data_IF_937926863661
#
_entry.id   IF_937926863661
#
_cell.length_a   1.000
_cell.length_b   1.000
_cell.length_c   1.000
_cell.angle_alpha   90.00
_cell.angle_beta   90.00
_cell.angle_gamma   90.00
#
_symmetry.space_group_name_H-M   'P 1'
#
loop_
_entity.id
_entity.type
_entity.pdbx_description
1 polymer ?
#
# COMPACT_ATOMS: atom_id res chain seq x y z
N UNK A 1 19.45 38.05 11.68
CA UNK A 1 18.07 36.55 12.00
C UNK A 1 16.86 37.08 11.22
N UNK A 2 17.28 36.26 10.06
CA UNK A 2 15.91 36.01 9.43
C UNK A 2 15.56 34.42 9.04
N UNK A 3 14.03 34.50 9.03
CA UNK A 3 13.49 33.22 9.95
C UNK A 3 13.76 32.34 8.62
N UNK A 4 14.02 30.86 9.17
CA UNK A 4 13.73 29.56 9.35
C UNK A 4 12.10 29.73 8.55
N UNK A 5 11.88 30.04 7.44
CA UNK A 5 10.51 29.82 6.19
C UNK A 5 10.47 28.24 6.97
N UNK A 6 9.26 27.96 7.91
CA UNK A 6 8.39 26.77 8.09
C UNK A 6 8.82 25.59 6.99
N UNK A 7 9.34 24.57 6.17
CA UNK A 7 9.06 23.86 5.24
C UNK A 7 8.12 23.44 5.74
N UNK A 8 7.07 23.23 4.92
CA UNK A 8 5.80 21.80 5.36
C UNK A 8 7.10 20.75 5.33
N UNK A 9 6.98 19.73 6.02
CA UNK A 9 8.26 18.60 6.08
C UNK A 9 7.65 17.62 4.72
N UNK A 10 8.59 17.51 3.80
CA UNK A 10 8.35 16.81 2.62
C UNK A 10 7.77 15.70 2.49
N UNK A 11 6.98 14.50 2.01
CA UNK A 11 6.52 13.51 1.87
C UNK A 11 7.65 12.17 1.64
N UNK A 12 8.05 11.58 1.98
CA UNK A 12 9.31 10.31 1.04
C UNK A 12 8.44 10.01 0.10
N UNK A 13 9.22 10.64 -1.04
CA UNK A 13 8.53 9.66 -2.78
C UNK A 13 9.67 8.50 -2.64
N UNK A 14 8.59 7.65 -3.00
CA UNK A 14 8.92 5.88 -3.64
C UNK A 14 8.30 5.07 -4.29
N UNK A 15 8.94 4.35 -5.33
CA UNK A 15 8.35 3.56 -6.22
C UNK A 15 7.20 2.46 -5.64
N UNK A 16 6.29 2.17 -6.27
CA UNK A 16 5.00 0.91 -6.49
C UNK A 16 5.40 0.58 -7.80
N UNK A 17 6.77 -0.29 -7.69
CA UNK A 17 6.89 -1.00 -9.53
C UNK A 17 5.63 -2.15 -9.45
N UNK A 18 4.65 -1.30 -9.98
CA UNK A 18 3.37 -2.69 -10.38
C UNK A 18 2.65 -1.72 -11.43
N UNK A 19 3.19 -1.62 -12.37
CA UNK A 19 1.89 -1.02 -14.11
C UNK A 19 1.81 -2.90 -14.04
N UNK A 20 0.30 -2.48 -15.08
CA UNK A 20 -0.28 -3.88 -15.69
C UNK A 20 0.36 -3.88 -16.76
N UNK A 21 0.79 -5.13 -17.33
CA UNK A 21 1.66 -5.37 -18.41
C UNK A 21 2.97 -5.63 -18.56
N UNK A 22 3.70 -4.69 -17.33
CA UNK A 22 4.86 -4.81 -17.08
C UNK A 22 5.94 -6.46 -16.75
N UNK A 23 6.55 -6.65 -17.04
CA UNK A 23 7.31 -8.02 -16.77
C UNK A 23 8.61 -7.87 -15.46
N UNK A 24 8.64 -8.79 -14.83
CA UNK A 24 9.68 -8.71 -13.25
C UNK A 24 10.85 -7.64 -14.05
N UNK A 25 11.64 -8.53 -14.83
CA UNK A 25 12.65 -7.21 -15.48
C UNK A 25 12.82 -5.95 -15.51
N UNK A 26 11.85 -5.89 -16.24
CA UNK A 26 11.33 -4.33 -16.48
C UNK A 26 11.07 -3.46 -15.26
N UNK A 27 10.04 -4.02 -13.87
CA UNK A 27 10.16 -3.45 -12.84
C UNK A 27 11.33 -3.26 -12.19
N UNK A 28 12.18 -4.21 -11.94
CA UNK A 28 13.49 -4.33 -11.29
C UNK A 28 14.45 -3.06 -11.70
N UNK A 29 14.32 -2.85 -13.22
CA UNK A 29 15.47 -1.44 -13.85
C UNK A 29 14.67 0.00 -13.49
N UNK A 30 13.21 -0.33 -13.30
CA UNK A 30 12.26 1.05 -13.12
C UNK A 30 13.00 1.50 -11.76
N UNK A 31 13.16 -0.21 -10.59
CA UNK A 31 13.87 0.29 -9.23
C UNK A 31 14.90 0.88 -9.12
N UNK A 32 15.99 0.31 -10.01
CA UNK A 32 17.07 1.20 -10.12
C UNK A 32 17.28 2.91 -10.44
N UNK A 33 16.53 3.07 -11.89
CA UNK A 33 16.30 4.38 -11.96
C UNK A 33 15.28 5.08 -11.02
N UNK A 34 15.02 4.34 -9.97
CA UNK A 34 14.17 5.25 -8.90
C UNK A 34 15.42 5.54 -7.95
N UNK A 35 16.25 4.36 -7.56
CA UNK A 35 17.25 5.03 -6.70
C UNK A 35 18.39 5.83 -7.02
N UNK A 36 18.50 5.88 -8.27
CA UNK A 36 19.63 6.84 -9.06
C UNK A 36 19.13 8.05 -9.34
N UNK A 37 17.41 8.17 -8.59
CA UNK A 37 16.71 9.73 -8.97
C UNK A 37 17.04 9.60 -7.15
N UNK A 38 16.79 9.28 -6.20
CA UNK A 38 16.65 9.77 -4.81
C UNK A 38 15.54 8.95 -3.94
N UNK A 39 14.50 8.18 -4.58
CA UNK A 39 13.64 7.57 -4.76
C UNK A 39 13.87 6.44 -3.42
N UNK A 40 13.07 6.67 -2.13
CA UNK A 40 13.84 6.01 -0.57
C UNK A 40 13.75 4.83 -0.46
N UNK A 41 12.13 4.74 -1.02
CA UNK A 41 12.02 3.24 -0.88
C UNK A 41 11.11 2.90 -2.27
N UNK A 42 11.07 1.09 -2.46
CA UNK A 42 9.87 0.56 -3.31
C UNK A 42 9.21 -0.54 -3.00
N UNK A 43 8.11 -0.73 -2.95
CA UNK A 43 6.87 -0.97 -2.64
C UNK A 43 6.07 -1.80 -3.69
N UNK A 44 6.23 -3.21 -4.18
CA UNK A 44 5.60 -3.67 -4.38
C UNK A 44 4.07 -4.27 -4.22
N UNK A 45 3.27 -4.69 -4.82
CA UNK A 45 1.35 -4.94 -4.59
C UNK A 45 1.59 -6.89 -4.74
N UNK A 46 1.00 -7.53 -4.16
CA UNK A 46 0.54 -8.93 -4.42
C UNK A 46 -0.49 -9.34 -4.79
N UNK A 47 -0.82 -8.94 -6.17
CA UNK A 47 -2.13 -9.42 -7.03
C UNK A 47 -1.84 -9.87 -8.38
N UNK A 48 -2.35 -9.64 -9.42
CA UNK A 48 -2.21 -10.30 -10.90
C UNK A 48 -1.06 -10.24 -11.87
N UNK A 49 -0.11 -9.50 -11.07
CA UNK A 49 1.69 -10.12 -11.73
C UNK A 49 2.67 -10.01 -10.97
N UNK A 50 3.63 -10.04 -11.45
CA UNK A 50 4.91 -10.68 -10.14
C UNK A 50 4.87 -10.89 -8.94
N UNK A 51 5.34 -11.96 -8.30
CA UNK A 51 5.02 -12.21 -7.56
C UNK A 51 6.49 -11.12 -6.36
N UNK A 52 5.89 -10.83 -5.27
CA UNK A 52 6.17 -9.62 -4.68
C UNK A 52 7.40 -9.99 -4.15
N UNK A 53 7.70 -10.77 -3.10
CA UNK A 53 8.88 -11.26 -2.52
C UNK A 53 10.25 -11.54 -3.26
N UNK A 54 10.05 -12.47 -4.59
CA UNK A 54 10.74 -12.59 -5.69
C UNK A 54 11.26 -11.73 -6.58
N UNK A 55 10.36 -10.97 -6.88
CA UNK A 55 10.92 -9.65 -7.22
C UNK A 55 11.47 -8.13 -6.26
N UNK A 56 10.92 -8.59 -5.27
CA UNK A 56 11.85 -7.41 -4.41
C UNK A 56 13.34 -8.06 -3.99
N UNK A 57 13.39 -9.58 -4.21
CA UNK A 57 14.71 -10.52 -3.99
C UNK A 57 15.89 -9.98 -4.85
N UNK A 58 15.24 -9.93 -6.44
CA UNK A 58 15.58 -9.31 -7.54
C UNK A 58 16.07 -7.66 -7.21
N UNK A 59 15.50 -7.07 -6.93
CA UNK A 59 15.32 -5.04 -6.48
C UNK A 59 16.81 -5.18 -5.29
N UNK A 60 16.41 -5.73 -4.39
CA UNK A 60 17.69 -6.03 -3.30
C UNK A 60 19.45 -6.11 -3.77
N UNK A 61 19.46 -7.19 -4.86
CA UNK A 61 20.64 -7.45 -5.40
C UNK A 61 20.90 -6.56 -6.66
N UNK A 62 20.28 -5.95 -6.88
CA UNK A 62 20.27 -4.71 -7.86
C UNK A 62 20.69 -3.45 -7.26
N UNK A 63 20.23 -2.87 -6.22
CA UNK A 63 19.96 -1.39 -5.34
C UNK A 63 21.07 -2.20 -3.78
N UNK A 64 21.35 -0.01 -3.71
CA UNK A 64 22.38 -0.31 -2.66
C UNK A 64 21.76 0.65 -1.62
N UNK A 65 20.65 1.49 -1.84
CA UNK A 65 20.19 2.18 -0.67
C UNK A 65 18.85 2.47 -0.37
N UNK A 66 17.92 1.28 -1.47
CA UNK A 66 16.15 1.23 -1.37
C UNK A 66 16.18 0.50 -0.36
N UNK A 67 15.67 0.97 0.60
CA UNK A 67 14.41 -0.10 1.37
C UNK A 67 13.61 -0.49 0.86
N UNK A 68 12.60 -1.83 0.74
CA UNK A 68 12.02 -2.63 -0.19
C UNK A 68 10.66 -2.52 1.13
N UNK A 69 9.52 -2.94 0.34
CA UNK A 69 8.61 -3.02 1.02
C UNK A 69 7.75 -3.89 -0.01
N UNK A 70 6.53 -4.90 0.76
CA UNK A 70 5.35 -5.28 0.04
C UNK A 70 3.82 -4.50 0.75
N UNK A 71 3.50 -4.05 -0.04
CA UNK A 71 1.85 -3.47 0.02
C UNK A 71 0.75 -3.45 -0.83
N UNK A 72 -0.10 -4.68 -0.35
CA UNK A 72 0.00 -5.54 1.29
C UNK A 72 0.26 -7.31 0.48
N UNK A 73 0.81 -8.01 0.84
CA UNK A 73 0.27 -9.68 0.83
C UNK A 73 -1.45 -9.70 2.19
N UNK A 74 -1.77 -10.72 1.24
CA UNK A 74 -3.27 -11.20 2.12
C UNK A 74 -2.94 -12.15 2.99
N UNK A 75 -3.13 -11.87 4.31
CA UNK A 75 -3.01 -12.57 5.34
C UNK A 75 -3.49 -14.32 4.89
N UNK A 76 -4.42 -14.62 4.23
CA UNK A 76 -5.28 -15.80 4.19
C UNK A 76 -4.87 -16.46 2.69
N UNK A 77 -3.23 -15.97 2.60
CA UNK A 77 -2.80 -16.60 1.07
C UNK A 77 -1.23 -17.25 1.72
N UNK A 78 -0.44 -16.08 2.72
CA UNK A 78 0.33 -16.67 3.42
C UNK A 78 0.50 -16.96 4.86
N UNK A 79 0.43 -17.96 4.92
CA UNK A 79 0.67 -18.65 6.78
C UNK A 79 2.04 -17.82 7.14
N UNK A 80 1.70 -17.34 8.41
CA UNK A 80 2.71 -16.35 8.93
C UNK A 80 4.49 -17.16 9.50
N UNK A 81 4.41 -18.64 9.54
CA UNK A 81 5.52 -19.09 8.92
C UNK A 81 6.53 -19.02 7.24
N UNK A 82 5.87 -18.49 6.30
CA UNK A 82 6.03 -18.45 5.36
C UNK A 82 6.19 -17.00 5.33
N UNK A 83 5.26 -16.19 5.59
CA UNK A 83 5.64 -15.13 5.52
C UNK A 83 7.03 -14.36 6.76
N UNK A 84 7.56 -15.36 7.85
CA UNK A 84 8.54 -14.93 8.10
C UNK A 84 10.16 -15.53 7.50
N UNK A 85 10.07 -16.21 6.76
CA UNK A 85 10.53 -16.77 6.09
C UNK A 85 10.98 -15.98 4.45
N UNK A 86 10.27 -15.74 4.13
CA UNK A 86 10.15 -14.39 2.92
C UNK A 86 10.52 -13.43 3.64
N UNK A 87 10.47 -12.70 4.77
CA UNK A 87 10.49 -11.47 4.94
C UNK A 87 12.18 -11.58 5.93
N UNK A 88 13.03 -13.04 5.96
CA UNK A 88 14.06 -12.84 6.52
C UNK A 88 14.93 -12.85 5.33
N UNK A 89 14.66 -13.46 4.38
CA UNK A 89 15.23 -13.67 2.68
C UNK A 89 15.72 -12.16 2.30
N UNK A 90 14.66 -11.43 2.39
CA UNK A 90 14.54 -10.10 1.70
C UNK A 90 15.27 -9.29 2.68
N UNK A 91 15.19 -9.34 4.00
CA UNK A 91 15.94 -8.70 4.68
C UNK A 91 17.54 -8.58 4.52
N UNK A 92 17.99 -10.37 4.60
CA UNK A 92 18.99 -10.78 4.38
C UNK A 92 19.28 -10.05 2.86
N UNK A 93 19.05 -10.34 2.00
CA UNK A 93 19.79 -9.83 0.85
C UNK A 93 20.00 -7.84 0.71
N UNK A 94 19.01 -7.44 1.47
CA UNK A 94 18.83 -5.75 1.56
C UNK A 94 20.39 -5.43 2.63
N UNK A 95 20.92 -6.62 3.18
CA UNK A 95 22.02 -6.36 3.53
C UNK A 95 21.95 -5.23 4.89
N UNK A 96 21.34 -5.06 5.33
CA UNK A 96 20.76 -4.21 6.51
C UNK A 96 19.68 -2.90 6.39
N UNK A 97 19.39 -2.73 5.52
CA UNK A 97 18.41 -2.35 4.77
C UNK A 97 16.92 -2.04 5.49
N UNK A 98 16.29 -1.46 5.26
CA UNK A 98 14.62 -1.77 5.96
C UNK A 98 14.02 -2.03 4.88
N UNK A 99 13.67 -3.85 5.40
CA UNK A 99 12.26 -4.21 4.83
C UNK A 99 10.40 -4.43 5.34
N UNK A 100 9.51 -4.17 4.61
CA UNK A 100 8.22 -3.13 5.24
C UNK A 100 7.16 -4.49 4.34
N UNK A 101 7.05 -5.66 5.73
CA UNK A 101 6.25 -6.37 5.34
C UNK A 101 5.02 -5.45 4.95
N UNK A 102 3.94 -5.26 4.50
CA UNK A 102 2.43 -4.91 4.92
C UNK A 102 1.57 -6.19 4.50
N UNK A 103 0.32 -5.99 5.49
CA UNK A 103 -0.39 -7.81 5.68
C UNK A 103 -1.77 -7.06 5.42
N UNK A 104 -2.77 -7.25 4.92
CA UNK A 104 -3.91 -6.96 4.75
C UNK A 104 -4.75 -8.08 5.01
N UNK A 105 -6.29 -7.54 4.54
CA UNK A 105 -7.23 -8.99 4.14
C UNK A 105 -7.88 -9.33 3.11
N UNK A 106 -7.20 -8.27 1.78
CA UNK A 106 -7.77 -8.44 0.85
C UNK A 106 -9.18 -8.50 0.35
N UNK A 107 -9.57 -8.53 -0.61
CA UNK A 107 -11.17 -8.36 -0.88
C UNK A 107 -11.91 -9.88 -1.61
N UNK A 108 -13.16 -10.15 -0.67
CA UNK A 108 -13.46 -11.44 -1.12
C UNK A 108 -13.47 -11.98 -2.46
N UNK A 109 -13.50 -11.55 -3.38
CA UNK A 109 -13.59 -11.73 -4.67
C UNK A 109 -12.03 -12.13 -4.95
N UNK A 110 -10.81 -12.02 -4.75
CA UNK A 110 -9.77 -12.48 -4.76
C UNK A 110 -9.22 -13.43 -4.04
N UNK A 111 -9.69 -13.94 -2.68
CA UNK A 111 -10.14 -14.94 -2.07
C UNK A 111 -10.35 -15.84 -2.55
N UNK A 112 -11.60 -15.43 -2.99
CA UNK A 112 -12.86 -17.07 -3.51
C UNK A 112 -12.35 -16.86 -4.97
N UNK A 113 -12.42 -15.95 -5.68
CA UNK A 113 -12.15 -16.25 -7.03
C UNK A 113 -10.43 -17.10 -7.94
N UNK A 114 -9.74 -16.27 -6.97
CA UNK A 114 -8.18 -16.57 -7.75
C UNK A 114 -7.54 -17.79 -6.68
N UNK A 115 -7.60 -17.65 -5.44
CA UNK A 115 -7.41 -18.60 -4.52
C UNK A 115 -7.83 -20.02 -3.70
N UNK A 116 -8.56 -19.28 -4.15
CA UNK A 116 -9.80 -20.31 -3.38
C UNK A 116 -9.66 -20.44 -1.78
N UNK A 117 -9.51 -19.20 -1.13
CA UNK A 117 -9.29 -19.68 0.23
C UNK A 117 -10.45 -19.08 0.40
N UNK A 118 -10.81 -19.41 1.85
CA UNK A 118 -12.10 -19.00 2.74
C UNK A 118 -11.94 -17.89 2.97
N UNK A 119 -13.20 -16.96 2.85
CA UNK A 119 -13.48 -15.58 3.63
C UNK A 119 -13.59 -15.78 5.28
N UNK A 120 -12.25 -15.16 5.52
CA UNK A 120 -12.38 -15.47 7.70
C UNK A 120 -12.79 -14.13 7.85
N UNK A 121 -13.60 -13.40 8.79
CA UNK A 121 -13.25 -12.37 9.43
C UNK A 121 -12.00 -11.51 9.44
N UNK A 122 -11.95 -10.64 8.60
CA UNK A 122 -10.55 -9.58 8.51
C UNK A 122 -9.87 -9.05 9.18
N UNK A 123 -10.48 -8.77 10.75
CA UNK A 123 -10.19 -7.58 11.40
C UNK A 123 -9.16 -8.87 12.36
N UNK A 124 -9.61 -9.90 13.11
CA UNK A 124 -9.24 -10.83 13.87
C UNK A 124 -8.11 -11.57 13.20
N UNK A 125 -8.07 -12.11 11.73
CA UNK A 125 -6.92 -12.98 11.27
C UNK A 125 -6.16 -12.31 11.08
N UNK A 126 -6.21 -11.04 10.61
CA UNK A 126 -4.92 -9.83 10.35
C UNK A 126 -3.84 -9.54 11.51
N UNK A 127 -4.90 -8.97 12.12
CA UNK A 127 -4.46 -8.87 13.90
C UNK A 127 -3.13 -9.65 14.18
N UNK A 128 -3.99 -11.06 13.91
CA UNK A 128 -3.40 -12.33 14.41
C UNK A 128 -2.23 -12.89 13.34
N UNK A 129 -2.42 -12.69 12.51
CA UNK A 129 -0.83 -12.80 11.26
C UNK A 129 0.17 -11.87 11.59
N UNK A 130 -0.71 -10.45 11.76
CA UNK A 130 0.40 -9.66 11.69
C UNK A 130 1.42 -9.88 12.98
N UNK A 131 0.77 -10.25 14.20
CA UNK A 131 1.49 -10.56 15.97
C UNK A 131 2.11 -11.66 15.47
N UNK A 132 1.70 -12.59 15.12
CA UNK A 132 2.35 -13.99 14.74
C UNK A 132 3.47 -13.73 13.99
N UNK A 133 3.37 -13.63 12.61
CA UNK A 133 4.80 -13.46 11.95
C UNK A 133 5.61 -12.10 12.51
N UNK A 134 5.45 -11.31 13.37
CA UNK A 134 6.47 -10.31 14.69
C UNK A 134 6.90 -11.47 15.64
N UNK A 135 6.27 -11.97 16.34
CA UNK A 135 6.96 -13.53 17.27
C UNK A 135 7.30 -14.35 16.77
N UNK A 136 7.47 -14.82 15.05
CA UNK A 136 8.03 -15.82 14.81
C UNK A 136 9.50 -15.16 14.15
N UNK A 137 9.45 -13.87 13.75
CA UNK A 137 10.60 -12.96 13.29
C UNK A 137 11.46 -12.50 14.76
N UNK A 138 10.48 -12.55 15.74
CA UNK A 138 11.28 -12.59 17.06
C UNK A 138 11.98 -13.78 17.86
N UNK A 139 12.06 -14.81 16.95
CA UNK A 139 12.63 -15.65 17.36
C UNK A 139 11.21 -16.85 18.21
N UNK A 140 9.99 -16.53 18.53
CA UNK A 140 8.88 -17.70 18.88
C UNK A 140 8.68 -18.43 17.93
N UNK A 141 8.46 -19.60 18.53
CA UNK A 141 8.10 -20.97 17.85
C UNK A 141 6.97 -21.28 17.78
N UNK A 142 6.36 -20.64 18.57
CA UNK A 142 4.54 -20.99 18.61
C UNK A 142 3.76 -19.87 18.57
N UNK A 143 2.60 -19.34 17.95
CA UNK A 143 1.54 -18.48 18.19
C UNK A 143 0.05 -19.54 18.40
N UNK A 144 -0.43 -18.81 18.83
CA UNK A 144 -2.02 -19.77 18.86
C UNK A 144 -2.81 -19.22 19.56
N UNK A 145 -3.62 -18.44 18.14
CA UNK A 145 -4.56 -17.29 18.16
C UNK A 145 -6.01 -18.34 18.15
N UNK A 146 -6.84 -17.26 17.86
CA UNK A 146 -8.16 -17.94 17.45
C UNK A 146 -8.09 -18.28 15.88
N UNK A 147 -7.56 -17.59 15.25
CA UNK A 147 -7.55 -17.71 13.49
C UNK A 147 -6.45 -18.43 12.83
N UNK A 148 -5.08 -17.79 13.57
CA UNK A 148 -4.22 -18.74 13.46
C UNK A 148 -3.40 -19.14 14.44
N UNK A 149 -2.69 -20.04 13.97
CA UNK A 149 -1.80 -21.09 14.61
C UNK A 149 -0.39 -21.49 13.81
N UNK A 150 0.59 -21.26 14.79
CA UNK A 150 1.54 -22.08 14.52
C UNK A 150 2.54 -22.80 15.33
N UNK A 151 2.66 -23.72 15.49
CA UNK A 151 3.11 -24.66 16.43
C UNK A 151 3.84 -25.20 15.86
N UNK A 152 5.70 -25.20 16.67
CA UNK A 152 6.74 -26.32 16.57
C UNK A 152 7.72 -25.95 14.82
N UNK A 153 7.38 -24.62 14.65
CA UNK A 153 8.51 -23.69 13.80
C UNK A 153 9.18 -22.96 14.42
N UNK A 154 10.74 -23.54 13.66
CA UNK A 154 11.53 -22.31 14.16
C UNK A 154 12.30 -21.46 12.89
N UNK A 155 12.36 -20.25 12.56
CA UNK A 155 12.82 -19.66 11.40
C UNK A 155 14.12 -19.59 12.16
N UNK A 156 14.94 -20.00 11.23
CA UNK A 156 16.47 -20.65 11.38
C UNK A 156 17.63 -19.40 10.60
N UNK A 157 16.56 -19.00 9.57
CA UNK A 157 17.19 -18.05 8.71
C UNK A 157 16.83 -16.47 9.61
N UNK A 158 17.53 -16.10 9.69
CA UNK A 158 16.91 -15.16 10.94
C UNK A 158 17.43 -13.97 9.89
N UNK A 159 16.29 -12.23 10.39
CA UNK A 159 16.70 -11.17 9.19
C UNK A 159 18.05 -10.83 9.56
N UNK A 160 19.29 -10.00 8.58
CA UNK A 160 20.15 -9.41 8.97
C UNK A 160 19.89 -7.51 9.21
N UNK A 161 18.79 -7.28 9.31
CA UNK A 161 18.10 -6.03 9.43
C UNK A 161 16.59 -5.55 9.82
N UNK A 162 16.16 -4.51 10.38
CA UNK A 162 15.27 -3.99 10.26
C UNK A 162 13.65 -4.91 9.49
N UNK A 163 13.22 -5.76 10.15
CA UNK A 163 12.08 -5.90 9.64
C UNK A 163 10.74 -5.56 10.07
N UNK A 164 9.86 -4.60 9.69
CA UNK A 164 8.36 -3.86 9.68
C UNK A 164 7.21 -4.18 9.62
N UNK A 165 6.50 -5.42 10.00
CA UNK A 165 5.37 -5.25 10.26
C UNK A 165 4.41 -4.37 10.01
N UNK A 166 3.71 -3.93 8.35
CA UNK A 166 2.71 -3.12 8.30
C UNK A 166 1.28 -3.76 8.23
N UNK A 167 0.31 -2.64 9.04
CA UNK A 167 -1.21 -3.51 8.18
C UNK A 167 -1.60 -2.46 7.43
N UNK A 168 -2.14 -3.02 6.09
CA UNK A 168 -3.29 -2.73 4.82
C UNK A 168 -4.23 -2.14 6.17
N UNK A 169 -4.68 -1.01 5.77
CA UNK A 169 -5.86 -0.53 6.69
C UNK A 169 -6.74 0.60 5.57
N UNK A 170 -7.79 0.45 5.43
CA UNK A 170 -8.85 1.63 4.89
C UNK A 170 -9.59 1.96 5.80
N UNK A 171 -10.72 1.43 6.11
CA UNK A 171 -11.74 1.58 7.24
C UNK A 171 -11.23 1.79 8.36
N UNK A 172 -11.91 2.05 9.32
CA UNK A 172 -11.40 2.65 11.03
C UNK A 172 -11.28 1.05 12.00
N UNK A 173 -11.81 0.21 11.33
CA UNK A 173 -11.79 -1.13 12.60
C UNK A 173 -10.23 -1.47 12.01
N UNK A 174 -9.73 -1.60 10.67
CA UNK A 174 -8.27 -2.40 10.34
C UNK A 174 -7.61 -1.08 10.40
N UNK A 175 -7.65 0.34 10.92
CA UNK A 175 -6.85 1.27 10.88
C UNK A 175 -6.60 1.11 12.52
N UNK A 176 -7.46 0.71 13.37
CA UNK A 176 -7.47 0.45 14.86
C UNK A 176 -6.28 -1.02 15.00
N UNK A 177 -6.50 -1.82 14.34
CA UNK A 177 -5.84 -2.91 14.12
C UNK A 177 -4.07 -2.62 13.63
N UNK A 178 -4.29 -1.36 13.19
CA UNK A 178 -2.75 -0.77 12.42
C UNK A 178 -2.19 -0.55 13.83
N UNK A 179 -3.11 0.49 14.63
CA UNK A 179 -2.47 1.27 16.17
C UNK A 179 -2.04 0.59 16.28
N UNK A 180 -2.92 -1.32 16.99
CA UNK A 180 -2.64 -1.99 18.23
C UNK A 180 -1.94 -3.08 17.93
N UNK A 181 -1.10 -3.37 16.53
CA UNK A 181 -0.37 -4.12 16.46
C UNK A 181 0.79 -4.23 15.63
N UNK A 182 0.61 -3.40 14.38
CA UNK A 182 1.82 -2.88 13.55
C UNK A 182 2.93 -1.89 13.73
N UNK A 183 3.84 -2.31 12.79
CA UNK A 183 4.34 -0.88 13.06
C UNK A 183 4.84 -0.26 12.04
N UNK A 184 3.47 -0.25 10.97
CA UNK A 184 2.71 1.11 10.22
C UNK A 184 1.69 0.67 9.61
N UNK A 185 1.42 1.82 8.88
CA UNK A 185 -0.10 1.37 8.09
C UNK A 185 0.26 1.61 6.57
N UNK A 186 -0.92 0.85 5.68
CA UNK A 186 -0.67 1.09 4.54
C UNK A 186 -2.16 1.13 4.26
N UNK A 187 -1.81 2.72 3.00
CA UNK A 187 -3.12 3.05 2.87
C UNK A 187 -3.25 3.36 1.16
N UNK A 188 -4.63 3.21 0.92
CA UNK A 188 -4.47 3.28 -0.71
C UNK A 188 -6.05 3.78 -1.33
N UNK A 189 -6.10 4.36 -2.55
CA UNK A 189 -7.24 4.90 -2.63
C UNK A 189 -8.01 5.98 -2.58
N UNK A 190 -7.62 6.92 -1.62
CA UNK A 190 -7.69 7.92 -0.25
C UNK A 190 -7.50 9.36 -0.84
N UNK A 191 -8.20 10.13 -0.64
CA UNK A 191 -7.70 11.70 -0.23
C UNK A 191 -7.20 12.08 0.54
N UNK A 192 -5.75 13.31 0.05
CA UNK A 192 -5.18 13.84 1.59
C UNK A 192 -5.81 14.21 2.46
N UNK A 193 -6.94 14.50 2.65
CA UNK A 193 -7.87 15.51 3.46
C UNK A 193 -8.22 14.16 4.16
N UNK A 194 -8.38 13.00 4.09
CA UNK A 194 -8.38 11.60 5.15
C UNK A 194 -7.16 11.24 6.04
N UNK A 195 -5.58 11.17 5.43
CA UNK A 195 -4.85 10.97 6.47
C UNK A 195 -5.17 11.67 7.75
N UNK A 196 -5.39 12.42 8.23
CA UNK A 196 -5.33 12.93 9.88
C UNK A 196 -6.24 12.15 10.27
N UNK A 197 -7.89 11.96 9.69
CA UNK A 197 -8.73 11.15 10.24
C UNK A 197 -8.02 9.83 10.51
N UNK A 198 -7.57 9.52 9.54
CA UNK A 198 -7.17 7.87 9.69
C UNK A 198 -5.74 7.89 10.40
N UNK A 199 -4.93 8.38 10.82
CA UNK A 199 -4.14 8.68 11.68
C UNK A 199 -4.95 9.00 13.21
N UNK A 200 -5.67 9.53 13.36
CA UNK A 200 -6.37 9.79 14.39
C UNK A 200 -7.18 7.85 15.28
N UNK A 201 -7.38 7.23 14.07
CA UNK A 201 -8.02 6.06 14.39
C UNK A 201 -7.19 4.88 14.38
N UNK A 202 -5.85 5.36 14.14
CA UNK A 202 -4.66 4.22 14.56
C UNK A 202 -3.97 4.61 15.54
N UNK A 203 -4.29 6.05 16.22
CA UNK A 203 -3.90 6.85 17.60
C UNK A 203 -4.80 5.93 18.53
N UNK A 204 -5.96 5.71 18.29
CA UNK A 204 -7.31 5.50 18.57
C UNK A 204 -7.35 4.02 19.21
N UNK A 205 -6.35 3.26 17.98
CA UNK A 205 -6.53 1.74 18.45
C UNK A 205 -5.22 1.45 19.24
N UNK A 206 -4.55 1.95 18.86
CA UNK A 206 -2.88 1.81 19.78
C UNK A 206 -3.21 2.48 21.17
N UNK A 207 -4.14 3.56 21.80
CA UNK A 207 -4.60 3.61 23.07
C UNK A 207 -5.67 2.56 23.60
N UNK A 208 -6.31 2.16 22.86
CA UNK A 208 -6.90 1.04 23.31
C UNK A 208 -6.72 -0.29 23.49
N UNK A 209 -5.50 -0.81 23.16
CA UNK A 209 -4.18 -1.55 23.17
C UNK A 209 -3.41 -1.42 24.66
N UNK A 210 -3.57 -0.31 24.88
CA UNK A 210 -2.21 0.14 25.69
C UNK A 210 -0.88 0.43 25.07
N UNK A 211 -1.12 0.63 24.15
CA UNK A 211 0.27 0.54 23.41
C UNK A 211 0.52 1.72 23.10
N UNK A 212 1.58 2.68 22.62
CA UNK A 212 2.64 4.03 22.47
C UNK A 212 2.93 3.71 20.90
N UNK A 213 2.70 4.06 19.85
CA UNK A 213 3.32 3.93 18.14
C UNK A 213 4.73 4.17 18.74
N UNK A 214 5.59 3.33 18.24
CA UNK A 214 6.95 3.41 18.03
C UNK A 214 7.67 4.43 17.06
N UNK A 215 8.65 5.09 17.25
CA UNK A 215 8.89 6.22 16.33
C UNK A 215 9.39 6.09 14.81
N UNK A 216 9.72 4.29 14.63
CA UNK A 216 9.31 4.31 13.30
C UNK A 216 8.63 3.82 12.70
N UNK A 217 7.01 4.53 13.30
CA UNK A 217 6.04 3.98 12.84
C UNK A 217 5.44 5.09 11.09
N UNK A 218 5.21 4.33 10.75
CA UNK A 218 4.98 5.11 9.58
C UNK A 218 3.58 4.76 8.65
N UNK A 219 2.93 6.20 8.31
CA UNK A 219 1.61 5.82 7.15
C UNK A 219 1.85 6.12 5.56
N UNK A 220 2.00 4.82 5.25
CA UNK A 220 2.30 4.85 3.79
C UNK A 220 1.35 4.80 3.23
N UNK A 221 1.06 5.78 1.88
CA UNK A 221 0.10 5.64 0.85
C UNK A 221 0.84 5.40 -0.35
N UNK A 222 -0.09 4.00 -0.98
CA UNK A 222 0.20 3.71 -2.57
C UNK A 222 -0.86 4.80 -3.17
N UNK A 223 -0.35 5.68 -4.22
CA UNK A 223 -0.78 6.59 -4.72
C UNK A 223 -0.49 6.16 -6.26
N UNK A 224 -1.82 6.43 -6.69
CA UNK A 224 -1.69 6.57 -8.64
C UNK A 224 -2.03 7.31 -9.34
N UNK A 225 -0.42 7.87 -10.00
CA UNK A 225 -0.34 8.52 -10.94
C UNK A 225 -0.43 8.41 -12.13
N UNK A 226 -1.29 9.40 -13.24
CA UNK A 226 -1.32 9.45 -14.37
C UNK A 226 -1.43 10.67 -15.06
N UNK A 227 0.07 10.87 -14.98
CA UNK A 227 0.73 12.02 -16.09
C UNK A 227 -0.07 12.01 -17.28
N UNK A 228 -0.90 13.61 -17.52
CA UNK A 228 -1.19 13.86 -18.98
C UNK A 228 -1.61 15.29 -18.77
N UNK A 229 -1.63 16.03 -20.11
CA UNK A 229 -2.22 16.97 -20.68
C UNK A 229 -3.58 17.18 -20.54
N UNK A 230 -4.03 15.51 -21.19
CA UNK A 230 -5.30 15.30 -20.75
C UNK A 230 -6.10 15.21 -20.25
N UNK A 231 -6.63 16.11 -18.98
CA UNK A 231 -7.56 15.19 -17.80
C UNK A 231 -8.49 14.32 -18.30
N UNK A 232 -9.32 14.94 -18.86
CA UNK A 232 -10.13 13.89 -19.48
C UNK A 232 -9.98 12.18 -19.64
N UNK A 233 -9.42 12.37 -20.55
CA UNK A 233 -8.57 10.69 -21.05
C UNK A 233 -7.99 10.31 -19.81
N UNK A 234 -7.09 10.99 -18.75
CA UNK A 234 -6.84 10.27 -17.61
C UNK A 234 -7.31 10.13 -16.82
N UNK A 235 -8.37 11.08 -16.15
CA UNK A 235 -9.82 10.14 -15.45
C UNK A 235 -10.19 9.11 -15.99
N UNK A 236 -10.36 8.99 -17.63
CA UNK A 236 -11.25 7.49 -18.11
C UNK A 236 -10.29 6.72 -17.40
N UNK A 237 -9.58 6.69 -17.61
CA UNK A 237 -8.32 5.64 -17.02
C UNK A 237 -8.29 5.13 -15.82
N UNK A 238 -8.55 6.03 -14.89
CA UNK A 238 -8.22 6.00 -13.45
C UNK A 238 -9.82 5.03 -13.11
N UNK A 239 -11.17 5.93 -13.72
CA UNK A 239 -12.19 5.47 -13.86
C UNK A 239 -12.98 3.77 -14.36
N UNK A 240 -11.84 3.28 -15.10
CA UNK A 240 -11.90 2.06 -15.83
C UNK A 240 -11.23 1.28 -15.01
N UNK A 241 -9.80 1.47 -14.11
CA UNK A 241 -9.16 0.30 -13.78
C UNK A 241 -9.34 0.35 -12.61
N UNK A 242 -10.23 1.57 -11.49
CA UNK A 242 -10.94 1.35 -10.52
C UNK A 242 -12.19 1.59 -9.97
N UNK A 243 -13.00 1.84 -10.99
CA UNK A 243 -14.91 2.06 -10.62
C UNK A 243 -15.21 0.78 -10.39
N UNK A 244 -14.28 -0.77 -10.89
CA UNK A 244 -14.50 -1.87 -10.49
C UNK A 244 -14.60 -2.28 -8.86
N UNK A 245 -13.03 -1.53 -8.43
CA UNK A 245 -13.11 -1.48 -6.98
C UNK A 245 -13.83 -1.34 -6.18
N UNK A 246 -14.39 0.13 -6.27
CA UNK A 246 -15.79 -0.02 -6.01
C UNK A 246 -16.96 -0.13 -6.23
N UNK A 247 -17.40 -0.93 -6.88
CA UNK A 247 -18.03 -2.24 -6.94
C UNK A 247 -17.91 -3.35 -5.71
N UNK A 248 -17.05 -3.31 -5.69
CA UNK A 248 -16.04 -4.38 -4.32
C UNK A 248 -17.05 -4.24 -2.32
N UNK A 249 -17.74 -4.63 -1.74
CA UNK A 249 -18.19 -4.26 -0.93
C UNK A 249 -17.44 -3.71 0.24
N UNK A 250 -16.05 -3.84 0.20
CA UNK A 250 -14.82 -3.60 1.16
C UNK A 250 -14.46 -1.94 0.69
N UNK A 251 -14.10 -2.08 -0.50
CA UNK A 251 -14.12 -0.39 -1.11
C UNK A 251 -15.38 0.32 -1.06
N UNK A 252 -16.34 -0.33 -1.21
CA UNK A 252 -17.70 0.64 -1.17
C UNK A 252 -18.08 0.69 -0.47
N UNK A 253 -18.08 0.42 1.06
CA UNK A 253 -18.11 1.10 2.68
C UNK A 253 -16.98 1.66 2.55
N UNK A 254 -15.48 1.79 2.01
CA UNK A 254 -14.53 2.66 2.51
C UNK A 254 -14.77 4.38 1.66
N UNK A 255 -15.55 3.74 0.28
CA UNK A 255 -15.83 5.04 -0.59
C UNK A 255 -17.12 6.05 0.20
N UNK A 256 -17.98 5.20 0.68
CA UNK A 256 -19.01 5.67 1.79
C UNK A 256 -18.25 6.65 3.24
N UNK A 257 -17.75 5.97 3.48
CA UNK A 257 -16.47 5.97 5.03
C UNK A 257 -15.85 7.70 4.58
N UNK A 258 -15.46 7.78 3.25
CA UNK A 258 -14.81 8.99 2.40
C UNK A 258 -15.55 10.12 2.84
N UNK A 259 -16.67 9.87 2.65
CA UNK A 259 -17.64 10.86 2.31
C UNK A 259 -18.75 10.73 1.23
N UNK A 260 -18.74 9.51 0.45
CA UNK A 260 -19.28 9.36 -0.80
C UNK A 260 -20.64 8.48 -0.44
N UNK A 261 -21.20 8.47 0.08
CA UNK A 261 -22.64 7.14 0.49
C UNK A 261 -23.71 7.06 -0.54
N UNK A 262 -23.84 8.38 -1.23
CA UNK A 262 -24.60 8.15 -2.75
C UNK A 262 -24.31 7.69 -3.82
N UNK A 263 -22.92 7.85 -4.31
CA UNK A 263 -22.09 7.27 -5.17
C UNK A 263 -21.63 6.16 -4.85
N UNK A 264 -21.33 5.42 -3.66
CA UNK A 264 -21.11 3.92 -3.30
C UNK A 264 -22.80 3.04 -3.68
N UNK A 265 -23.30 3.71 -3.29
CA UNK A 265 -25.06 3.08 -3.18
C UNK A 265 -25.21 2.85 -4.66
N UNK A 266 -24.89 3.94 -5.61
CA UNK A 266 -25.22 3.94 -7.12
C UNK A 266 -23.97 3.08 -7.60
N UNK A 267 -22.65 3.23 -7.61
CA UNK A 267 -21.81 2.29 -7.86
C UNK A 267 -22.15 0.41 -7.38
N UNK A 268 -22.71 0.54 -6.33
CA UNK A 268 -23.03 -0.95 -6.14
C UNK A 268 -24.30 -1.41 -6.64
N UNK A 269 -24.87 -0.45 -6.87
CA UNK A 269 -26.78 -0.88 -7.66
C UNK A 269 -25.85 -1.59 -8.91
N UNK A 270 -25.32 -0.61 -9.99
CA UNK A 270 -24.85 -0.71 -11.15
C UNK A 270 -24.01 -1.59 -11.42
N UNK A 271 -23.15 -1.31 -10.55
CA UNK A 271 -21.85 -2.89 -10.63
C UNK A 271 -22.40 -4.52 -10.27
N UNK A 272 -23.39 -4.47 -9.28
CA UNK A 272 -24.85 -5.77 -9.39
C UNK A 272 -25.79 -5.98 -10.68
N UNK A 273 -25.63 -4.72 -11.35
CA UNK A 273 -26.78 -5.13 -12.52
C UNK A 273 -25.61 -5.69 -13.50
N UNK A 274 -24.06 -5.23 -13.83
CA UNK A 274 -23.02 -5.09 -14.16
C UNK A 274 -23.15 -4.29 -15.71
N UNK A 275 -23.53 -3.02 -15.34
CA UNK A 275 -24.08 -1.52 -15.80
C UNK A 275 -22.21 -0.98 -15.72
N UNK A 276 -21.39 -1.25 -16.55
CA UNK A 276 -20.23 -0.52 -16.22
C UNK A 276 -20.26 0.84 -17.00
N UNK A 277 -21.47 1.52 -17.25
CA UNK A 277 -21.82 2.78 -17.89
C UNK A 277 -22.26 3.67 -16.44
N UNK A 278 -22.95 2.91 -15.59
CA UNK A 278 -23.47 3.27 -14.39
C UNK A 278 -22.23 3.19 -13.44
N UNK A 279 -21.86 2.67 -13.31
CA UNK A 279 -20.13 2.52 -12.53
C UNK A 279 -19.62 3.99 -12.71
N UNK A 280 -18.98 3.50 -14.20
CA UNK A 280 -18.47 5.05 -14.65
C UNK A 280 -19.14 6.31 -14.40
N UNK A 281 -20.29 6.38 -14.25
CA UNK A 281 -20.82 7.58 -14.09
C UNK A 281 -21.14 8.07 -12.29
N UNK A 282 -21.57 7.24 -12.51
CA UNK A 282 -20.98 7.47 -10.44
C UNK A 282 -19.83 7.65 -9.86
N UNK A 283 -19.26 7.56 -10.59
CA UNK A 283 -17.78 7.63 -10.06
C UNK A 283 -17.42 8.77 -11.01
N UNK A 284 -18.28 9.96 -10.52
CA UNK A 284 -17.46 11.12 -11.37
C UNK A 284 -16.33 12.09 -10.97
N UNK A 285 -15.94 12.87 -11.38
CA UNK A 285 -14.53 13.49 -12.21
C UNK A 285 -14.09 13.99 -10.66
N UNK A 286 -14.54 14.21 -9.82
CA UNK A 286 -14.28 14.69 -8.45
C UNK A 286 -13.76 13.37 -7.11
N UNK A 287 -14.58 12.30 -7.15
CA UNK A 287 -14.23 11.22 -6.71
C UNK A 287 -12.70 10.59 -7.26
N UNK A 288 -12.62 10.66 -8.60
CA UNK A 288 -11.67 10.33 -9.54
C UNK A 288 -10.35 11.13 -9.48
N UNK A 289 -10.11 12.69 -8.78
CA UNK A 289 -9.52 13.45 -8.47
C UNK A 289 -9.02 13.13 -6.87
N UNK A 290 -10.26 12.74 -6.21
CA UNK A 290 -9.83 12.28 -4.76
C UNK A 290 -8.79 11.42 -4.84
N UNK A 291 -8.66 9.82 -5.60
CA UNK A 291 -8.36 8.78 -5.09
C UNK A 291 -7.01 8.63 -5.93
N UNK A 292 -7.19 9.74 -6.88
CA UNK A 292 -5.76 9.75 -8.06
C UNK A 292 -5.33 10.55 -8.32
N UNK A 293 -3.51 10.66 -8.22
CA UNK A 293 -3.12 12.31 -8.76
C UNK A 293 -3.50 12.03 -10.55
N UNK A 294 -4.13 13.47 -10.94
CA UNK A 294 -4.06 13.00 -12.00
C UNK A 294 -3.59 14.09 -13.30
N UNK A 295 -3.03 14.37 -14.00
CA UNK A 295 -2.28 15.36 -15.12
C UNK A 295 -1.41 15.93 -14.99
N UNK A 296 -0.40 17.12 -15.14
CA UNK A 296 0.39 17.09 -15.67
C UNK A 296 1.36 17.51 -14.38
N UNK A 297 2.81 17.57 -14.37
CA UNK A 297 3.50 16.99 -13.24
C UNK A 297 4.02 18.22 -12.34
N UNK A 298 3.44 19.27 -12.44
CA UNK A 298 2.99 20.21 -11.62
C UNK A 298 1.73 20.20 -10.42
N UNK A 299 0.96 19.59 -11.43
CA UNK A 299 -0.85 19.40 -10.77
C UNK A 299 -0.14 17.66 -9.65
N UNK A 300 0.91 17.02 -10.03
CA UNK A 300 0.87 16.06 -9.12
C UNK A 300 1.64 16.22 -7.92
N UNK A 301 2.68 17.43 -8.17
CA UNK A 301 3.02 17.76 -7.35
C UNK A 301 2.66 18.36 -6.07
N UNK A 302 1.78 19.53 -6.54
CA UNK A 302 0.45 20.21 -5.41
C UNK A 302 -0.08 19.19 -4.62
N UNK A 303 -0.68 18.46 -4.96
CA UNK A 303 -1.46 17.14 -4.71
C UNK A 303 0.00 16.34 -3.83
N UNK A 304 0.96 16.17 -4.12
CA UNK A 304 2.25 15.18 -3.20
C UNK A 304 2.37 16.19 -1.92
N UNK A 305 2.25 17.51 -1.92
CA UNK A 305 2.49 18.44 -1.41
C UNK A 305 1.64 18.53 0.04
N UNK A 306 -0.30 18.18 -0.50
CA UNK A 306 -0.76 18.23 -0.39
C UNK A 306 -1.03 16.85 1.05
N UNK A 307 -0.64 15.74 0.47
CA UNK A 307 -0.25 14.77 1.35
C UNK A 307 0.75 15.18 2.46
N UNK A 308 1.75 15.82 1.87
CA UNK A 308 2.64 15.39 3.29
C UNK A 308 2.35 16.81 3.87
N UNK A 309 1.59 17.39 3.65
CA UNK A 309 0.94 18.39 4.93
C UNK A 309 -0.18 18.04 5.53
N UNK A 310 -1.19 17.36 5.34
CA UNK A 310 -1.95 16.03 5.90
C UNK A 310 -1.05 15.33 6.24
N UNK A 311 0.47 14.59 6.66
CA UNK A 311 1.23 13.80 7.51
C UNK A 311 1.01 12.62 6.52
N UNK A 312 1.36 12.87 6.00
CA UNK A 312 1.63 11.56 5.29
C UNK A 312 3.32 11.04 5.00
N UNK A 313 3.48 10.38 5.32
CA UNK A 313 5.66 10.10 5.46
C UNK A 313 5.62 9.38 4.50
N UNK A 314 4.87 8.61 3.54
CA UNK A 314 5.23 7.69 2.72
C UNK A 314 4.34 7.81 1.43
N UNK A 315 4.53 8.40 -0.02
CA UNK A 315 4.12 8.12 -1.00
C UNK A 315 4.64 7.42 -2.14
N UNK A 316 4.26 5.85 -2.21
CA UNK A 316 4.71 4.85 -3.14
C UNK A 316 3.92 5.40 -4.46
N UNK A 317 4.35 6.05 -5.65
CA UNK A 317 4.00 6.13 -6.52
C UNK A 317 3.65 4.80 -7.87
N UNK A 318 2.20 4.32 -7.86
CA UNK A 318 2.26 3.83 -8.80
C UNK A 318 2.07 4.83 -10.40
N UNK A 319 2.66 4.89 -11.30
CA UNK A 319 2.88 5.60 -12.19
C UNK A 319 1.70 4.54 -13.52
N UNK A 320 0.76 4.95 -13.89
CA UNK A 320 0.08 3.95 -14.69
C UNK A 320 0.53 5.24 -16.16
N UNK A 321 1.11 4.41 -17.01
CA UNK A 321 1.55 5.02 -18.61
C UNK A 321 1.59 3.84 -18.88
N UNK A 322 1.54 4.17 -20.44
CA UNK A 322 1.37 3.13 -21.96
C UNK A 322 2.76 2.24 -22.07
N UNK A 323 4.15 2.92 -21.53
CA UNK A 323 5.45 2.28 -21.42
C UNK A 323 6.11 2.59 -20.08
N UNK A 324 7.12 1.50 -20.16
CA UNK A 324 8.09 1.68 -19.10
C UNK A 324 8.68 3.04 -19.59
N UNK A 325 9.40 3.43 -20.70
CA UNK A 325 10.16 4.59 -20.60
C UNK A 325 8.84 5.92 -20.00
N UNK A 326 7.74 6.09 -20.15
CA UNK A 326 7.05 6.86 -19.95
C UNK A 326 7.06 7.27 -18.24
N UNK A 327 6.93 5.53 -17.76
CA UNK A 327 6.88 5.93 -16.31
C UNK A 327 8.58 6.10 -15.80
N UNK A 328 9.32 5.99 -16.50
CA UNK A 328 11.15 6.67 -16.20
C UNK A 328 10.75 7.70 -16.53
N UNK A 329 10.40 8.59 -17.01
CA UNK A 329 10.41 9.97 -17.31
C UNK A 329 9.68 10.47 -16.62
N UNK A 330 8.49 10.12 -16.15
CA UNK A 330 7.69 10.56 -15.21
C UNK A 330 8.19 10.26 -13.77
N UNK A 331 8.85 9.54 -13.33
CA UNK A 331 9.78 9.35 -12.22
C UNK A 331 10.97 10.42 -12.12
N UNK A 332 11.45 10.78 -13.36
CA UNK A 332 12.44 11.60 -13.53
C UNK A 332 12.02 13.01 -13.35
N UNK A 333 10.77 13.30 -13.75
CA UNK A 333 10.10 14.65 -13.77
C UNK A 333 9.51 14.71 -12.18
N UNK A 334 9.36 14.05 -11.67
CA UNK A 334 8.74 13.73 -10.22
C UNK A 334 9.60 13.73 -9.04
N UNK A 335 11.05 13.40 -9.42
CA UNK A 335 12.43 13.28 -8.49
C UNK A 335 12.32 13.88 -7.62
N UNK A 336 12.59 13.59 -5.97
CA UNK A 336 12.61 14.08 -4.48
C UNK A 336 13.68 15.82 -5.04
N UNK A 337 13.82 16.86 -4.25
CA UNK A 337 14.30 18.09 -4.72
C UNK A 337 15.12 17.81 -3.37
#
# INVERSE_FOLDING_TARGET
>A
MVGRADRVPAVELSLSPTSPGLDAPTLVELCVVAESLGYRSAWAAEVAGPGAFALLGAVADRTTSLDLGVAVVAATTRSPAMLGMEAATVSQLLGGRTFWLGIGSSSRFILDSWHGAPFDPALGRVREAVAATQALLGGAREFHGEHVRVSRFALTSVPAGPVRVAVGALGPGMLAVAGAVGDGVCLNLMPPGLVPRQRAAVLAGAAAAGRVLPDHFRIMARLHAVPTDDLSAGREMVRSGFGPYFGQPVYNRFLAWMGYPEEAAAIAAAFAAGDRDGVDKAMHDGIVDAVALVGRIGRIRERLDEYAAAGLDIAALNVIAPSAGEVADTLKALRPL
#
